data_IF_896221221924
#
_entry.id   IF_896221221924
#
_cell.length_a   1.000
_cell.length_b   1.000
_cell.length_c   1.000
_cell.angle_alpha   90.00
_cell.angle_beta   90.00
_cell.angle_gamma   90.00
#
_symmetry.space_group_name_H-M   'P 1'
#
loop_
_entity.id
_entity.type
_entity.pdbx_description
1 polymer ?
#
# COMPACT_ATOMS: atom_id res chain seq x y z
N UNK A 1 47.16 10.00 -65.96
CA UNK A 1 46.16 8.86 -66.46
C UNK A 1 44.81 9.48 -65.85
N UNK A 2 44.18 9.54 -67.17
CA UNK A 2 42.34 10.24 -67.33
C UNK A 2 41.54 8.86 -66.98
N UNK A 3 41.20 9.54 -65.58
CA UNK A 3 39.75 8.89 -65.17
C UNK A 3 38.55 9.84 -65.76
N UNK A 4 37.79 8.60 -66.72
CA UNK A 4 36.26 9.45 -67.04
C UNK A 4 35.28 9.26 -66.22
N UNK A 5 34.03 9.85 -66.77
CA UNK A 5 33.29 10.47 -65.50
C UNK A 5 32.11 10.39 -66.78
N UNK A 6 31.18 9.00 -66.33
CA UNK A 6 29.87 8.63 -66.66
C UNK A 6 28.82 9.32 -66.09
N UNK A 7 28.16 9.71 -67.25
CA UNK A 7 26.72 11.02 -66.43
C UNK A 7 26.11 9.71 -66.48
N UNK A 8 24.64 8.99 -65.73
CA UNK A 8 23.81 8.96 -66.22
C UNK A 8 22.61 9.71 -65.53
N UNK A 9 21.75 9.82 -67.12
CA UNK A 9 20.74 10.53 -66.86
C UNK A 9 19.64 10.14 -66.88
N UNK A 10 18.49 10.07 -65.67
CA UNK A 10 18.02 9.25 -65.37
C UNK A 10 16.81 9.79 -65.28
N UNK A 11 15.69 9.52 -66.47
CA UNK A 11 14.11 10.11 -66.61
C UNK A 11 13.44 9.71 -65.82
N UNK A 12 12.69 10.74 -64.65
CA UNK A 12 11.77 11.04 -63.78
C UNK A 12 10.20 11.19 -64.75
N UNK A 13 9.41 10.05 -64.47
CA UNK A 13 8.02 10.42 -65.46
C UNK A 13 7.54 10.26 -64.14
N UNK A 14 6.49 11.61 -64.30
CA UNK A 14 5.68 12.28 -63.45
C UNK A 14 4.17 11.22 -63.57
N UNK A 15 3.95 10.15 -62.40
CA UNK A 15 2.36 9.97 -62.42
C UNK A 15 1.84 10.65 -61.77
N UNK A 16 0.70 11.26 -62.51
CA UNK A 16 -0.09 12.01 -61.41
C UNK A 16 -1.27 11.38 -60.98
N UNK A 17 -1.41 10.81 -60.20
CA UNK A 17 -2.19 9.85 -59.17
C UNK A 17 -3.33 10.77 -58.37
N UNK A 18 -4.35 10.62 -59.17
CA UNK A 18 -5.78 11.13 -59.09
C UNK A 18 -5.85 10.36 -57.61
N UNK A 19 -6.02 11.37 -56.60
CA UNK A 19 -6.70 11.01 -54.90
C UNK A 19 -8.19 11.07 -54.68
N UNK A 20 -9.04 10.40 -55.73
CA UNK A 20 -11.06 10.44 -54.79
C UNK A 20 -10.83 10.33 -53.91
N UNK A 21 -10.96 11.93 -52.99
CA UNK A 21 -11.48 11.81 -51.49
C UNK A 21 -12.95 10.85 -51.64
N UNK A 22 -12.78 10.14 -50.56
CA UNK A 22 -14.49 9.12 -50.33
C UNK A 22 -14.19 10.27 -48.73
N UNK A 23 -15.52 11.03 -49.04
CA UNK A 23 -16.11 11.88 -47.73
C UNK A 23 -16.39 10.51 -47.04
N UNK A 24 -16.53 9.87 -45.99
CA UNK A 24 -17.25 9.26 -45.35
C UNK A 24 -17.90 9.86 -44.22
N UNK A 25 -19.08 10.16 -44.34
CA UNK A 25 -20.18 11.19 -43.47
C UNK A 25 -20.55 10.44 -42.37
N UNK A 26 -19.45 9.72 -41.88
CA UNK A 26 -20.48 8.82 -40.42
C UNK A 26 -20.70 10.09 -39.95
N UNK A 27 -21.96 10.38 -39.37
CA UNK A 27 -23.24 11.00 -38.64
C UNK A 27 -22.23 10.84 -37.56
N UNK A 28 -21.77 11.43 -36.60
CA UNK A 28 -20.93 11.25 -35.38
C UNK A 28 -22.44 11.82 -33.88
N UNK A 29 -22.58 10.50 -34.03
CA UNK A 29 -23.98 10.73 -32.48
C UNK A 29 -22.85 11.09 -31.81
N UNK A 30 -23.88 11.87 -30.93
CA UNK A 30 -23.04 12.46 -29.90
C UNK A 30 -23.20 11.55 -28.68
N UNK A 31 -22.09 11.18 -28.05
CA UNK A 31 -22.24 10.10 -26.72
C UNK A 31 -22.58 10.33 -25.88
N UNK A 32 -24.01 9.82 -25.47
CA UNK A 32 -25.20 9.94 -24.21
C UNK A 32 -23.67 10.33 -23.00
N UNK A 33 -24.07 11.24 -22.43
CA UNK A 33 -23.69 11.53 -21.47
C UNK A 33 -23.19 10.35 -20.44
N UNK A 34 -21.49 10.34 -20.06
CA UNK A 34 -21.68 9.31 -19.19
C UNK A 34 -22.57 9.46 -17.76
N UNK A 35 -23.34 8.72 -17.28
CA UNK A 35 -23.84 8.88 -15.96
C UNK A 35 -22.55 9.55 -14.57
N UNK A 36 -22.36 10.31 -13.46
CA UNK A 36 -21.72 10.77 -12.63
C UNK A 36 -21.63 9.03 -11.84
N UNK A 37 -19.94 8.80 -11.99
CA UNK A 37 -19.51 7.47 -11.25
C UNK A 37 -19.90 8.03 -10.08
N UNK A 38 -20.77 7.24 -9.22
CA UNK A 38 -20.78 7.13 -7.71
C UNK A 38 -19.53 6.36 -7.48
N UNK A 39 -19.04 7.19 -6.67
CA UNK A 39 -17.20 6.86 -5.81
C UNK A 39 -18.34 6.08 -4.91
N UNK A 40 -17.81 4.56 -4.64
CA UNK A 40 -18.60 3.94 -3.16
C UNK A 40 -17.79 4.74 -2.11
N UNK A 41 -18.79 5.28 -1.05
CA UNK A 41 -18.40 5.67 -0.26
C UNK A 41 -17.31 4.86 0.77
N UNK A 42 -16.12 5.80 1.06
CA UNK A 42 -14.81 5.40 1.80
C UNK A 42 -15.01 4.92 3.14
N UNK A 43 -14.42 4.31 3.85
CA UNK A 43 -14.75 4.02 5.53
C UNK A 43 -15.00 5.06 6.24
N UNK A 44 -15.74 5.08 6.95
CA UNK A 44 -15.94 6.38 8.61
C UNK A 44 -15.70 6.15 9.30
N UNK A 45 -14.12 6.74 10.15
CA UNK A 45 -13.55 6.36 11.23
C UNK A 45 -14.58 7.29 12.48
N UNK A 46 -14.71 6.58 13.86
CA UNK A 46 -15.01 7.56 14.42
C UNK A 46 -14.52 7.36 15.68
N UNK A 47 -14.63 8.46 16.84
CA UNK A 47 -13.65 8.76 18.18
C UNK A 47 -13.17 9.87 18.20
N UNK A 48 -12.77 9.83 19.84
CA UNK A 48 -12.34 11.37 20.08
C UNK A 48 -11.07 11.64 19.22
N UNK A 49 -11.45 12.95 18.58
CA UNK A 49 -9.92 13.83 17.57
C UNK A 49 -8.50 13.95 18.37
N UNK A 50 -8.39 13.77 19.62
CA UNK A 50 -7.74 13.28 20.81
C UNK A 50 -6.61 12.29 20.72
N UNK A 51 -7.59 11.27 20.37
CA UNK A 51 -7.05 10.02 19.99
C UNK A 51 -6.36 9.81 19.52
N UNK A 52 -5.15 9.10 19.65
CA UNK A 52 -3.91 8.49 18.48
C UNK A 52 -4.99 7.52 17.58
N UNK A 53 -6.15 6.85 18.03
CA UNK A 53 -6.79 5.53 17.16
C UNK A 53 -7.94 5.87 17.56
N UNK A 54 -9.04 5.32 16.30
CA UNK A 54 -9.94 5.25 15.90
C UNK A 54 -10.97 4.46 17.02
N UNK A 55 -11.82 5.08 17.90
CA UNK A 55 -13.06 4.30 18.67
C UNK A 55 -13.78 2.74 17.91
N UNK A 56 -13.91 3.15 16.31
CA UNK A 56 -14.22 2.18 15.43
C UNK A 56 -14.42 2.93 14.05
N UNK A 57 -14.76 2.27 12.85
CA UNK A 57 -14.48 2.31 11.69
C UNK A 57 -16.02 1.46 11.06
N UNK A 58 -16.92 1.96 10.74
CA UNK A 58 -17.63 1.86 9.38
C UNK A 58 -17.84 1.68 8.69
N UNK A 59 -17.17 0.50 8.00
CA UNK A 59 -16.92 -0.01 6.47
C UNK A 59 -18.09 0.29 5.31
N UNK A 60 -18.38 0.53 4.21
CA UNK A 60 -19.63 0.73 3.10
C UNK A 60 -19.73 -0.84 3.16
N UNK A 61 -20.99 -0.62 2.74
CA UNK A 61 -22.00 -2.31 2.24
C UNK A 61 -20.77 -2.59 0.96
N UNK A 62 -20.86 -3.99 0.75
CA UNK A 62 -20.23 -4.36 -0.57
C UNK A 62 -18.65 -4.09 -0.78
N UNK A 63 -18.00 -3.38 0.22
CA UNK A 63 -16.48 -3.28 0.33
C UNK A 63 -15.55 -4.63 -0.01
N UNK A 64 -14.27 -4.70 -0.61
CA UNK A 64 -13.76 -5.91 -0.33
C UNK A 64 -12.57 -5.52 1.07
N UNK A 65 -12.34 -6.76 1.60
CA UNK A 65 -11.02 -6.78 2.73
C UNK A 65 -10.35 -7.58 2.29
N UNK A 66 -8.93 -6.98 2.68
CA UNK A 66 -7.71 -7.78 2.70
C UNK A 66 -7.48 -7.91 4.29
N UNK A 67 -7.24 -8.94 4.56
CA UNK A 67 -6.60 -9.41 5.71
C UNK A 67 -4.91 -10.06 5.33
N UNK A 68 -4.15 -9.39 6.57
CA UNK A 68 -2.96 -10.02 6.69
C UNK A 68 -3.15 -11.18 7.40
N UNK A 69 -1.95 -12.12 7.40
CA UNK A 69 -1.58 -12.71 8.47
C UNK A 69 -0.94 -11.93 9.16
N UNK A 70 0.16 -12.89 10.62
CA UNK A 70 0.45 -11.97 11.46
C UNK A 70 1.84 -11.80 10.73
N UNK A 71 1.78 -10.67 10.93
CA UNK A 71 3.18 -10.16 10.36
C UNK A 71 4.20 -10.04 11.59
N UNK A 72 5.26 -10.40 11.42
CA UNK A 72 6.56 -10.79 12.66
C UNK A 72 7.66 -9.66 11.83
N UNK A 73 8.89 -9.27 12.99
CA UNK A 73 9.52 -8.38 12.71
C UNK A 73 11.18 -9.15 11.61
N UNK A 74 11.48 -8.49 10.87
CA UNK A 74 12.26 -9.02 9.83
C UNK A 74 13.78 -8.95 10.58
N UNK A 75 14.35 -9.56 10.21
CA UNK A 75 15.62 -9.95 10.98
C UNK A 75 16.41 -8.93 10.29
N UNK A 76 17.45 -8.33 11.44
CA UNK A 76 18.00 -7.09 10.83
C UNK A 76 20.12 -7.51 10.94
N UNK A 77 20.06 -8.66 12.38
CA UNK A 77 21.72 -8.97 11.69
C UNK A 77 21.63 -10.31 12.41
N UNK A 78 21.40 -11.55 11.03
CA UNK A 78 21.43 -12.77 11.56
C UNK A 78 22.31 -13.70 12.67
N UNK A 79 23.83 -12.83 12.70
CA UNK A 79 24.76 -13.31 13.46
C UNK A 79 24.48 -12.55 14.97
N UNK A 80 23.49 -12.11 15.01
CA UNK A 80 23.52 -11.05 16.50
C UNK A 80 23.15 -12.31 17.80
N UNK A 81 23.86 -11.58 19.00
CA UNK A 81 23.60 -12.62 19.73
C UNK A 81 22.75 -12.60 20.95
N UNK A 82 22.07 -11.65 21.02
CA UNK A 82 20.89 -11.33 21.40
C UNK A 82 19.87 -10.82 20.69
N UNK A 83 18.24 -10.99 21.36
CA UNK A 83 17.26 -10.43 20.39
C UNK A 83 17.15 -9.21 19.94
N UNK A 84 17.89 -8.15 20.70
CA UNK A 84 18.05 -6.64 20.00
C UNK A 84 19.33 -6.53 19.20
N UNK A 85 19.87 -7.40 19.25
CA UNK A 85 21.05 -7.32 18.23
C UNK A 85 20.53 -8.16 16.66
N UNK A 86 19.61 -8.87 17.13
CA UNK A 86 18.76 -10.02 15.81
C UNK A 86 17.70 -9.09 15.21
N UNK A 87 16.79 -8.57 16.15
CA UNK A 87 15.62 -7.57 15.62
C UNK A 87 15.95 -6.71 16.36
N UNK A 88 16.48 -5.93 17.00
CA UNK A 88 16.09 -4.43 17.71
C UNK A 88 15.10 -4.51 18.63
N UNK A 89 14.71 -3.87 19.88
CA UNK A 89 13.28 -4.20 20.55
C UNK A 89 11.88 -3.66 20.24
N UNK A 90 11.11 -3.35 20.53
CA UNK A 90 9.74 -3.47 20.36
C UNK A 90 9.37 -2.67 19.71
N UNK A 91 9.63 -1.36 19.64
CA UNK A 91 9.70 0.04 18.76
C UNK A 91 10.32 -0.81 17.43
N UNK A 92 11.66 -1.05 17.73
CA UNK A 92 11.96 -1.25 16.07
C UNK A 92 11.60 -2.44 15.71
N UNK A 93 11.43 -3.48 16.23
CA UNK A 93 10.10 -4.75 15.78
C UNK A 93 9.00 -3.88 15.13
N UNK A 94 8.23 -3.40 15.73
CA UNK A 94 6.81 -2.79 14.90
C UNK A 94 7.12 -1.95 13.84
N UNK A 95 8.54 -1.32 14.08
CA UNK A 95 8.63 -0.43 12.33
C UNK A 95 8.82 -1.13 11.38
N UNK A 96 9.66 -2.55 11.61
CA UNK A 96 10.07 -3.15 10.90
C UNK A 96 8.98 -3.88 10.05
N UNK A 97 8.12 -4.61 11.10
CA UNK A 97 6.61 -5.21 10.73
C UNK A 97 5.73 -4.05 9.92
N UNK A 98 5.92 -2.62 10.05
CA UNK A 98 4.69 -1.66 9.62
C UNK A 98 5.20 -1.29 8.11
N UNK A 99 6.47 -1.47 8.24
CA UNK A 99 7.21 -1.33 6.47
C UNK A 99 6.74 -2.68 5.85
N UNK A 100 6.66 -3.77 6.31
CA UNK A 100 6.43 -5.34 5.71
C UNK A 100 5.18 -5.15 5.50
N UNK A 101 4.33 -4.59 6.07
CA UNK A 101 2.39 -4.79 5.76
C UNK A 101 2.63 -3.98 4.79
N UNK A 102 2.98 -2.65 5.07
CA UNK A 102 3.06 -1.60 3.81
C UNK A 102 3.43 -2.14 2.22
N UNK A 103 4.64 -3.04 2.36
CA UNK A 103 5.18 -3.71 1.38
C UNK A 103 3.86 -4.31 0.60
N UNK A 104 3.29 -5.11 1.46
CA UNK A 104 2.09 -6.40 1.38
C UNK A 104 0.94 -5.61 0.62
N UNK A 105 0.55 -4.41 1.10
CA UNK A 105 -0.60 -3.68 0.76
C UNK A 105 -0.32 -3.17 -1.24
N UNK A 106 0.75 -2.70 -0.64
CA UNK A 106 1.59 -2.05 -2.16
C UNK A 106 1.28 -3.24 -3.05
N UNK A 107 1.58 -4.26 -3.21
CA UNK A 107 1.50 -5.64 -4.06
C UNK A 107 0.38 -6.07 -4.27
N UNK A 108 -0.55 -5.53 -3.50
CA UNK A 108 -1.94 -5.58 -3.88
C UNK A 108 -2.98 -4.32 -3.85
N UNK A 109 -2.10 -2.51 -4.42
CA UNK A 109 -2.74 -1.49 -4.94
C UNK A 109 -3.39 -1.15 -3.76
N UNK A 110 -3.05 -1.21 -2.68
CA UNK A 110 -3.47 -0.52 -1.18
C UNK A 110 -2.08 0.05 -0.67
N UNK A 111 -2.82 0.71 0.50
CA UNK A 111 -1.40 1.31 1.27
C UNK A 111 -2.33 1.30 2.46
N UNK A 112 -1.08 2.02 3.45
CA UNK A 112 -1.42 2.23 5.00
C UNK A 112 -2.43 2.80 5.47
N UNK A 113 -3.05 4.02 4.13
CA UNK A 113 -4.13 4.92 4.02
C UNK A 113 -5.80 3.57 3.52
N UNK A 114 -5.46 2.88 3.60
CA UNK A 114 -6.66 2.05 3.39
C UNK A 114 -6.56 0.91 4.75
N UNK A 115 -5.88 0.60 5.64
CA UNK A 115 -5.95 0.06 6.70
C UNK A 115 -7.02 0.44 7.92
N UNK A 116 -8.01 -0.20 8.12
CA UNK A 116 -8.90 0.19 8.85
C UNK A 116 -8.97 -0.63 10.19
N UNK A 117 -8.29 -1.33 10.69
CA UNK A 117 -8.10 -2.19 11.56
C UNK A 117 -6.70 -2.78 11.86
N UNK A 118 -6.00 -2.88 13.38
CA UNK A 118 -4.94 -3.54 13.82
C UNK A 118 -4.77 -4.33 14.55
N UNK A 119 -4.65 -5.77 15.17
CA UNK A 119 -4.61 -6.32 15.85
C UNK A 119 -3.13 -6.53 16.46
N UNK A 120 -2.82 -6.24 17.45
CA UNK A 120 -1.37 -6.04 17.93
C UNK A 120 -1.22 -7.23 19.30
N UNK A 121 -0.03 -8.33 19.26
CA UNK A 121 0.25 -8.80 20.10
C UNK A 121 1.82 -8.36 20.46
N UNK A 122 1.97 -8.27 21.86
CA UNK A 122 3.08 -7.79 22.40
C UNK A 122 3.41 -8.98 23.65
N UNK A 123 4.81 -9.58 23.27
CA UNK A 123 5.24 -10.78 24.05
C UNK A 123 6.13 -9.23 25.17
N UNK A 124 6.00 -10.58 26.50
CA UNK A 124 7.33 -10.07 27.25
C UNK A 124 8.84 -9.44 27.02
N UNK A 125 9.31 -8.47 27.30
CA UNK A 125 10.75 -8.13 26.81
C UNK A 125 11.54 -8.52 27.99
N UNK A 126 12.32 -9.75 27.68
CA UNK A 126 13.24 -9.91 28.80
C UNK A 126 14.04 -8.55 29.25
N UNK A 127 14.79 -8.00 28.19
CA UNK A 127 15.62 -6.94 28.74
C UNK A 127 14.71 -5.86 28.91
N UNK A 128 13.85 -5.91 29.50
CA UNK A 128 12.58 -4.58 30.20
C UNK A 128 12.26 -5.44 31.72
N UNK A 129 12.65 -6.54 31.76
CA UNK A 129 12.55 -7.12 33.04
C UNK A 129 11.19 -7.81 32.61
N UNK A 130 11.02 -8.86 31.79
CA UNK A 130 9.66 -9.29 31.46
C UNK A 130 8.24 -8.53 31.01
N UNK A 131 8.47 -7.56 31.17
CA UNK A 131 7.51 -6.69 31.03
C UNK A 131 7.22 -6.40 29.44
N UNK A 132 5.63 -6.04 29.11
CA UNK A 132 5.26 -5.50 27.94
C UNK A 132 5.54 -4.37 27.58
N UNK A 133 6.18 -4.44 26.48
CA UNK A 133 6.61 -2.55 26.41
C UNK A 133 5.47 -1.95 24.91
N UNK A 134 4.36 -1.59 25.39
CA UNK A 134 3.07 -1.24 24.86
C UNK A 134 3.96 0.62 24.60
N UNK A 135 4.94 1.10 25.27
CA UNK A 135 5.22 2.08 25.22
C UNK A 135 6.07 2.46 23.19
N UNK A 136 7.21 1.52 23.58
CA UNK A 136 7.87 1.03 21.94
C UNK A 136 6.67 0.53 20.78
N UNK A 137 5.83 -0.08 21.07
CA UNK A 137 5.10 -0.53 20.17
C UNK A 137 3.83 1.47 19.35
N UNK A 138 3.85 2.32 20.80
CA UNK A 138 2.74 3.31 20.33
C UNK A 138 4.10 4.49 19.73
N UNK A 139 4.93 4.75 20.03
CA UNK A 139 6.32 4.82 19.25
C UNK A 139 6.25 4.59 18.04
N UNK A 140 6.53 2.89 17.82
CA UNK A 140 6.54 3.07 16.18
C UNK A 140 5.43 3.46 15.28
N UNK A 141 3.78 2.87 15.89
CA UNK A 141 2.53 3.07 15.60
C UNK A 141 2.90 5.01 14.99
N UNK A 142 3.26 5.44 15.99
CA UNK A 142 2.99 7.35 15.31
C UNK A 142 3.56 7.82 14.33
N UNK A 143 4.61 6.84 13.66
CA UNK A 143 5.71 7.37 12.50
C UNK A 143 4.81 7.11 11.49
N UNK A 144 3.65 6.04 11.79
CA UNK A 144 3.09 5.45 10.28
C UNK A 144 1.58 5.92 10.16
N UNK A 145 0.92 6.02 11.14
CA UNK A 145 -0.71 6.68 11.47
C UNK A 145 -1.12 7.73 12.30
N UNK A 146 -1.82 8.68 12.02
CA UNK A 146 -1.91 10.08 12.65
C UNK A 146 -1.03 10.55 12.52
N UNK A 147 -0.45 10.81 11.35
CA UNK A 147 0.79 11.96 11.04
C UNK A 147 0.13 13.02 9.65
N UNK A 148 0.86 13.73 9.69
CA UNK A 148 0.48 14.87 8.44
C UNK A 148 0.22 13.78 7.11
N UNK A 149 1.69 13.03 6.92
CA UNK A 149 1.49 11.75 5.50
C UNK A 149 0.38 11.00 5.46
N UNK A 150 0.04 10.25 6.60
CA UNK A 150 -1.33 9.51 6.64
C UNK A 150 -1.74 9.95 8.14
N UNK A 151 -3.04 10.26 7.93
CA UNK A 151 -3.68 11.25 8.88
C UNK A 151 -5.04 10.18 9.46
N UNK A 152 -4.85 9.07 8.57
CA UNK A 152 -5.46 7.44 9.09
C UNK A 152 -4.93 7.37 10.33
N UNK A 153 -6.75 7.31 11.53
CA UNK A 153 -6.69 6.77 12.56
C UNK A 153 -6.97 5.16 12.76
N UNK A 154 -6.63 3.99 12.22
CA UNK A 154 -7.57 2.76 12.04
C UNK A 154 -7.94 2.72 13.76
N UNK A 155 -8.85 1.61 13.96
CA UNK A 155 -9.33 1.15 14.62
C UNK A 155 -8.49 -0.38 15.23
N UNK A 156 -8.03 -0.33 16.88
CA UNK A 156 -7.00 -1.47 16.83
C UNK A 156 -7.17 -2.14 18.58
N UNK A 157 -6.52 -2.79 18.66
CA UNK A 157 -6.64 -4.39 19.80
C UNK A 157 -5.01 -4.20 19.93
N UNK A 158 -4.72 -3.61 20.94
CA UNK A 158 -3.71 -4.55 21.77
C UNK A 158 -3.02 -4.46 22.51
N UNK A 159 -2.99 -6.10 22.72
CA UNK A 159 -3.04 -7.42 23.65
C UNK A 159 -1.65 -7.84 24.43
N UNK A 160 -1.35 -7.84 25.58
CA UNK A 160 0.17 -8.70 25.95
C UNK A 160 -0.74 -10.15 25.64
N UNK A 161 0.35 -10.82 25.00
CA UNK A 161 0.62 -12.66 25.25
C UNK A 161 1.80 -13.04 25.94
N UNK A 162 1.39 -14.12 26.41
CA UNK A 162 2.26 -15.25 26.90
C UNK A 162 3.62 -15.73 26.20
N UNK A 163 3.26 -15.55 25.10
CA UNK A 163 4.55 -15.91 24.15
C UNK A 163 4.08 -15.64 22.55
N UNK A 164 5.15 -15.25 21.59
CA UNK A 164 4.76 -15.63 20.19
C UNK A 164 5.29 -16.56 19.69
N UNK A 165 5.35 -17.29 18.49
CA UNK A 165 6.13 -18.42 17.80
C UNK A 165 7.41 -18.47 17.79
N UNK A 166 8.28 -17.17 17.85
CA UNK A 166 9.59 -17.33 18.16
C UNK A 166 9.73 -16.38 19.46
N UNK A 167 10.53 -16.68 20.11
CA UNK A 167 11.29 -16.12 21.77
C UNK A 167 11.92 -14.73 21.09
N UNK A 168 12.69 -14.91 20.10
CA UNK A 168 12.69 -13.14 19.56
C UNK A 168 12.06 -12.23 18.80
N UNK A 169 10.92 -12.78 18.56
CA UNK A 169 9.58 -11.61 18.20
C UNK A 169 8.74 -11.09 19.65
N UNK A 170 9.18 -9.63 20.10
CA UNK A 170 8.36 -8.79 20.94
C UNK A 170 7.04 -8.15 20.64
N UNK A 171 6.82 -8.83 18.97
CA UNK A 171 5.31 -7.91 18.73
C UNK A 171 5.16 -8.94 17.49
N UNK A 172 3.88 -8.94 17.44
CA UNK A 172 3.53 -9.20 15.82
C UNK A 172 1.73 -8.60 15.75
N UNK A 173 1.75 -7.77 14.54
CA UNK A 173 0.61 -7.25 13.89
C UNK A 173 0.04 -7.90 12.85
N UNK A 174 -1.53 -8.10 13.15
CA UNK A 174 -2.23 -8.23 11.87
C UNK A 174 -2.69 -6.91 11.11
N UNK A 175 -3.40 -6.83 9.87
CA UNK A 175 -4.21 -5.62 9.59
C UNK A 175 -5.02 -5.96 9.05
N UNK A 176 -6.43 -5.40 8.69
CA UNK A 176 -7.47 -5.07 7.52
C UNK A 176 -7.61 -4.25 7.41
N UNK A 177 -7.07 -4.30 5.83
CA UNK A 177 -7.54 -2.86 4.82
C UNK A 177 -8.74 -3.14 4.08
N UNK A 178 -9.18 -1.96 3.69
CA UNK A 178 -10.57 -1.73 2.91
C UNK A 178 -10.00 -1.21 1.73
N UNK A 179 -10.66 -2.42 1.00
CA UNK A 179 -10.12 -2.16 -0.92
C UNK A 179 -11.33 -1.28 -1.46
N UNK A 180 -10.73 0.24 -1.95
CA UNK A 180 -11.99 0.67 -2.98
C UNK A 180 -12.36 0.31 -3.90
N UNK A 181 -13.88 -0.10 -4.09
CA UNK A 181 -14.69 -0.76 -5.05
C UNK A 181 -13.63 -0.21 -6.53
N UNK A 182 -13.26 -1.54 -7.11
CA UNK A 182 -12.41 -1.33 -8.23
C UNK A 182 -14.02 -1.79 -9.01
N UNK A 183 -14.52 -0.41 -10.02
CA UNK A 183 -15.70 -0.61 -10.87
C UNK A 183 -15.75 -2.37 -11.34
N UNK A 184 -16.86 -3.25 -11.53
CA UNK A 184 -16.96 -4.04 -12.49
C UNK A 184 -16.55 -3.65 -13.77
N UNK A 185 -15.62 -3.20 -14.32
CA UNK A 185 -15.49 -3.38 -16.08
C UNK A 185 -16.50 -4.43 -16.69
#
# INVERSE_FOLDING_TARGET
MKKMKTALLMTVLLGTVSVTAYADSAAHTPAKPAKPIKTAPAPAFYGSPSSSISSGVVVPEGASYLFTSGTVPPVLNKDGKTVYERYGDTKTQGIGILKEIEKQLKEQGLGLKDVVYLRVYIAPDAQKGGTFDYTGWFDAYAQFFNTEANPVKPARSTVGVASLVSSDWLIEIEAVAVKPDSKKK
#
